data_IF_362040164097
#
_entry.id   IF_362040164097
#
_cell.length_a   1.000
_cell.length_b   1.000
_cell.length_c   1.000
_cell.angle_alpha   90.00
_cell.angle_beta   90.00
_cell.angle_gamma   90.00
#
_symmetry.space_group_name_H-M   'P 1'
#
loop_
_entity.id
_entity.type
_entity.pdbx_description
1 polymer ?
#
# COMPACT_ATOMS: atom_id res chain seq x y z
N UNK A 1 3.17 -28.38 4.14
CA UNK A 1 2.19 -27.41 2.97
C UNK A 1 1.24 -28.26 2.42
N UNK A 2 0.25 -28.20 1.91
CA UNK A 2 -0.97 -28.70 1.26
C UNK A 2 -0.55 -28.03 -0.48
N UNK A 3 0.13 -29.16 -1.29
CA UNK A 3 0.24 -28.22 -2.68
C UNK A 3 -1.55 -27.45 -3.66
N UNK A 4 -2.67 -28.22 -2.73
CA UNK A 4 -3.91 -27.41 -3.31
C UNK A 4 -4.25 -26.46 -2.00
N UNK A 5 -3.99 -25.00 -2.71
CA UNK A 5 -4.11 -23.73 -2.04
C UNK A 5 -5.94 -23.59 -2.13
N UNK A 6 -6.62 -24.19 -3.02
CA UNK A 6 -8.27 -24.63 -2.67
C UNK A 6 -8.77 -24.33 -1.54
N UNK A 7 -8.28 -25.23 -0.28
CA UNK A 7 -8.63 -25.32 0.94
C UNK A 7 -10.24 -26.07 0.38
N UNK A 8 -9.93 -27.59 0.27
CA UNK A 8 -11.34 -28.07 0.11
C UNK A 8 -12.33 -28.46 0.97
N UNK A 9 -11.54 -28.40 2.10
CA UNK A 9 -11.98 -28.55 3.55
C UNK A 9 -12.69 -27.18 4.38
N UNK A 10 -12.36 -26.16 3.63
CA UNK A 10 -13.11 -24.81 4.38
C UNK A 10 -14.84 -24.15 3.51
N UNK A 11 -15.41 -24.03 4.69
CA UNK A 11 -16.78 -23.97 3.68
C UNK A 11 -16.57 -22.47 3.11
N UNK A 12 -17.23 -22.02 1.85
CA UNK A 12 -17.28 -21.01 0.78
C UNK A 12 -17.44 -19.63 1.91
N UNK A 13 -18.66 -19.64 2.93
CA UNK A 13 -18.39 -18.16 4.01
C UNK A 13 -16.48 -18.09 4.11
N UNK A 14 -16.51 -19.04 5.26
CA UNK A 14 -14.85 -18.36 5.11
C UNK A 14 -14.03 -18.40 4.45
N UNK A 15 -13.83 -18.93 3.42
CA UNK A 15 -13.15 -18.61 1.77
C UNK A 15 -13.54 -17.14 1.07
N UNK A 16 -14.91 -16.96 1.31
CA UNK A 16 -14.62 -15.66 0.90
C UNK A 16 -14.97 -14.50 2.23
N UNK A 17 -14.97 -14.82 3.23
CA UNK A 17 -14.41 -14.10 4.53
C UNK A 17 -13.15 -13.65 4.47
N UNK A 18 -12.17 -14.03 4.32
CA UNK A 18 -10.87 -14.75 4.11
C UNK A 18 -10.36 -13.63 3.04
N UNK A 19 -11.60 -13.94 1.84
CA UNK A 19 -11.05 -13.10 0.08
C UNK A 19 -11.37 -11.76 0.05
N UNK A 20 -12.47 -11.33 1.13
CA UNK A 20 -12.71 -10.18 1.30
C UNK A 20 -11.70 -9.13 2.14
N UNK A 21 -11.29 -9.93 3.50
CA UNK A 21 -10.23 -9.69 4.39
C UNK A 21 -9.22 -9.19 3.33
N UNK A 22 -8.45 -9.65 2.64
CA UNK A 22 -7.45 -9.49 2.03
C UNK A 22 -7.60 -8.68 0.60
N UNK A 23 -8.68 -8.39 0.45
CA UNK A 23 -9.60 -7.46 -0.30
C UNK A 23 -8.91 -6.23 0.05
N UNK A 24 -9.79 -6.28 1.32
CA UNK A 24 -9.76 -4.39 1.96
C UNK A 24 -8.07 -4.57 2.27
N UNK A 25 -6.98 -5.30 2.82
CA UNK A 25 -5.43 -5.41 2.77
C UNK A 25 -5.03 -4.18 1.54
N UNK A 26 -5.43 -5.07 0.54
CA UNK A 26 -4.76 -4.81 -0.84
C UNK A 26 -5.12 -3.08 -1.29
N UNK A 27 -6.68 -3.00 -0.78
CA UNK A 27 -6.96 -1.73 -0.84
C UNK A 27 -6.38 -0.76 0.20
N UNK A 28 -5.95 -0.82 1.06
CA UNK A 28 -4.94 -0.16 2.15
C UNK A 28 -3.50 0.12 1.87
N UNK A 29 -3.18 -0.88 0.81
CA UNK A 29 -1.79 -0.81 0.49
C UNK A 29 -1.93 -0.10 -0.70
N UNK A 30 -3.08 -0.04 -1.47
CA UNK A 30 -3.19 0.89 -2.88
C UNK A 30 -2.80 2.17 -1.90
N UNK A 31 -3.84 2.47 -0.92
CA UNK A 31 -3.64 3.85 -0.30
C UNK A 31 -2.35 4.25 0.23
N UNK A 32 -1.93 3.45 0.92
CA UNK A 32 -0.42 3.85 1.72
C UNK A 32 0.57 3.96 0.42
N UNK A 33 0.47 3.24 -0.78
CA UNK A 33 1.31 3.67 -2.15
C UNK A 33 0.64 5.21 -2.63
N UNK A 34 -0.08 5.46 -2.19
CA UNK A 34 -0.34 7.37 -2.44
C UNK A 34 0.07 8.33 -1.54
N UNK A 35 0.25 7.23 -0.42
CA UNK A 35 0.83 8.46 0.92
C UNK A 35 2.34 8.68 0.47
N UNK A 36 2.88 7.55 0.03
CA UNK A 36 4.37 7.38 -0.73
C UNK A 36 4.59 8.46 -1.93
N UNK A 37 3.43 8.13 -2.64
CA UNK A 37 3.53 8.84 -4.35
C UNK A 37 3.47 10.65 -3.86
N UNK A 38 2.82 10.91 -2.55
CA UNK A 38 2.49 12.30 -1.81
C UNK A 38 4.00 12.64 -0.94
N UNK A 39 4.12 11.67 -0.31
CA UNK A 39 5.54 13.05 0.56
C UNK A 39 6.67 12.90 -0.95
N UNK A 40 6.86 12.12 -1.98
CA UNK A 40 7.49 11.91 -2.84
C UNK A 40 7.57 13.29 -3.54
N UNK A 41 6.43 13.52 -4.29
CA UNK A 41 6.00 14.50 -5.00
C UNK A 41 5.95 15.92 -4.39
N UNK A 42 5.23 15.73 -2.59
CA UNK A 42 5.33 17.45 -2.01
C UNK A 42 6.96 17.75 -1.85
N UNK A 43 7.79 16.39 -1.37
CA UNK A 43 9.05 16.39 -1.14
C UNK A 43 10.19 17.21 -2.42
N UNK A 44 9.78 16.85 -3.40
CA UNK A 44 10.40 17.41 -5.04
C UNK A 44 9.77 19.03 -5.36
N UNK A 45 8.47 19.13 -4.72
CA UNK A 45 7.76 20.46 -4.93
C UNK A 45 8.53 21.82 -3.76
N UNK A 46 8.86 20.96 -2.67
CA UNK A 46 9.92 21.69 -1.69
C UNK A 46 10.64 22.33 -2.03
N UNK A 47 12.19 21.43 -2.94
CA UNK A 47 13.41 21.86 -3.42
C UNK A 47 13.16 22.42 -4.93
N UNK A 48 11.87 22.64 -5.26
CA UNK A 48 11.66 23.60 -6.71
C UNK A 48 11.05 25.18 -6.18
N UNK A 49 10.78 25.06 -5.21
CA UNK A 49 10.49 26.11 -4.42
C UNK A 49 11.72 26.95 -3.77
N UNK A 50 12.46 25.92 -2.89
CA UNK A 50 14.03 26.74 -2.69
C UNK A 50 14.89 27.06 -4.01
N UNK A 51 14.42 26.59 -5.28
CA UNK A 51 15.04 27.10 -6.30
C UNK A 51 14.41 28.35 -7.12
N UNK A 52 13.41 28.69 -6.85
CA UNK A 52 12.59 29.45 -7.24
C UNK A 52 12.82 30.86 -6.39
N UNK A 53 12.92 30.67 -4.78
CA UNK A 53 13.80 31.62 -3.87
C UNK A 53 14.81 32.24 -4.27
N UNK A 54 15.40 31.21 -4.41
CA UNK A 54 17.24 31.66 -4.75
C UNK A 54 17.20 32.70 -6.01
N UNK A 55 16.38 32.10 -7.44
CA UNK A 55 16.27 32.92 -8.36
C UNK A 55 15.67 34.29 -8.37
N UNK A 56 14.62 34.20 -7.38
CA UNK A 56 13.94 35.75 -6.84
C UNK A 56 14.68 36.62 -6.27
N UNK A 57 15.82 35.95 -5.39
CA UNK A 57 16.33 36.79 -4.38
C UNK A 57 17.52 37.26 -5.91
N UNK A 58 18.31 36.81 -6.77
CA UNK A 58 19.30 36.72 -7.68
C UNK A 58 18.44 37.75 -8.66
N UNK A 59 17.06 37.97 -9.09
CA UNK A 59 16.72 38.91 -9.87
C UNK A 59 16.31 40.02 -9.18
N UNK A 60 16.70 40.22 -7.44
CA UNK A 60 16.68 41.41 -6.91
C UNK A 60 15.12 41.81 -5.78
N UNK A 61 14.45 40.83 -6.18
CA UNK A 61 12.98 40.27 -5.86
C UNK A 61 13.00 40.10 -3.96
N UNK A 62 14.26 40.63 -3.22
CA UNK A 62 14.52 39.99 -1.81
C UNK A 62 13.73 40.21 -1.10
N UNK A 63 12.66 40.88 -0.61
CA UNK A 63 11.85 41.02 0.17
C UNK A 63 10.50 39.81 -0.09
N UNK A 64 9.82 39.39 -1.36
CA UNK A 64 9.57 38.27 -1.72
C UNK A 64 10.08 36.82 -1.44
N UNK A 65 11.30 36.85 -1.94
CA UNK A 65 12.15 35.79 -1.78
C UNK A 65 11.81 35.32 -0.08
N UNK A 66 12.32 36.49 0.56
CA UNK A 66 12.21 35.78 1.71
C UNK A 66 11.41 35.87 2.78
N UNK A 67 9.53 36.63 2.36
CA UNK A 67 8.06 35.98 2.59
C UNK A 67 8.22 34.70 2.45
N UNK A 68 8.65 34.44 1.11
CA UNK A 68 8.69 32.93 0.33
C UNK A 68 8.96 31.51 1.24
N UNK A 69 10.13 31.97 1.93
CA UNK A 69 11.40 31.31 2.04
C UNK A 69 10.43 31.01 4.06
N UNK A 70 10.40 32.08 4.39
CA UNK A 70 10.03 32.25 6.02
C UNK A 70 8.74 31.43 5.90
N UNK A 71 7.92 31.84 4.90
CA UNK A 71 6.50 31.19 5.31
C UNK A 71 5.79 29.60 4.71
N UNK A 72 6.70 29.70 3.48
CA UNK A 72 6.11 27.94 2.52
C UNK A 72 7.45 27.15 3.15
N UNK A 73 8.89 27.72 2.59
CA UNK A 73 10.00 26.45 2.92
C UNK A 73 10.15 25.66 4.14
N UNK A 74 9.57 24.35 3.72
CA UNK A 74 9.76 23.34 5.01
C UNK A 74 8.36 23.56 6.02
N UNK A 75 7.47 24.41 5.12
CA UNK A 75 5.81 24.49 6.06
C UNK A 75 5.45 23.09 5.94
N UNK A 76 4.97 22.48 7.22
CA UNK A 76 4.02 21.83 7.31
C UNK A 76 2.86 21.22 6.27
N UNK A 77 2.55 20.83 5.86
CA UNK A 77 0.93 20.03 5.43
C UNK A 77 0.33 19.86 5.71
N UNK A 78 0.19 19.35 7.19
CA UNK A 78 -1.53 19.31 7.66
C UNK A 78 -0.52 19.62 9.32
N UNK A 79 -1.56 20.46 10.40
CA UNK A 79 -1.22 20.72 11.68
C UNK A 79 -0.23 19.70 12.34
N UNK A 80 0.73 20.23 12.68
CA UNK A 80 2.20 19.82 12.88
C UNK A 80 2.64 18.47 12.46
N UNK A 81 2.78 18.45 11.46
CA UNK A 81 3.24 17.23 9.89
C UNK A 81 3.75 17.42 8.65
N UNK A 82 4.90 17.17 8.68
CA UNK A 82 5.21 17.09 6.99
C UNK A 82 5.12 15.53 6.63
N UNK A 83 5.15 15.76 5.44
CA UNK A 83 4.54 14.33 4.77
C UNK A 83 5.52 12.65 5.16
N UNK A 84 6.83 12.76 5.85
CA UNK A 84 7.28 11.88 6.05
C UNK A 84 6.63 11.37 7.38
N UNK A 85 6.05 12.14 8.42
CA UNK A 85 5.57 11.58 9.67
C UNK A 85 4.18 11.04 9.64
N UNK A 86 3.54 11.97 8.41
CA UNK A 86 1.82 11.07 7.72
C UNK A 86 2.41 9.56 7.32
N UNK A 87 3.33 9.17 6.39
CA UNK A 87 3.38 7.93 5.99
C UNK A 87 4.03 7.09 7.69
N UNK A 88 4.85 7.20 8.39
CA UNK A 88 5.22 6.85 9.52
C UNK A 88 4.04 6.36 10.61
N UNK A 89 3.33 7.64 10.77
CA UNK A 89 2.29 7.95 11.61
C UNK A 89 1.39 6.58 11.09
N UNK A 90 0.94 6.74 9.55
CA UNK A 90 -0.42 5.66 8.64
C UNK A 90 0.10 4.51 8.99
N UNK A 91 1.53 3.74 8.63
CA UNK A 91 2.44 2.15 8.54
C UNK A 91 2.20 2.02 10.14
N UNK A 92 2.85 3.00 10.98
CA UNK A 92 2.68 2.26 12.43
C UNK A 92 1.68 1.85 13.35
N UNK A 93 0.35 3.00 12.79
CA UNK A 93 -0.85 2.64 13.42
C UNK A 93 -1.63 1.72 12.11
N UNK A 94 -2.77 2.23 11.20
CA UNK A 94 -3.67 1.55 10.78
C UNK A 94 -3.24 0.60 9.83
N UNK A 95 -2.21 0.45 9.14
CA UNK A 95 -1.87 -0.48 8.41
C UNK A 95 -1.36 -1.54 8.93
N UNK A 96 -0.57 -1.25 10.15
CA UNK A 96 -0.32 -2.61 10.49
C UNK A 96 -0.62 -3.30 11.33
N UNK A 97 -2.19 -2.53 12.22
CA UNK A 97 -3.36 -3.31 12.35
C UNK A 97 -3.70 -4.11 11.68
N UNK A 98 -3.92 -3.51 10.14
CA UNK A 98 -4.56 -4.29 9.44
C UNK A 98 -4.33 -5.51 8.55
N UNK A 99 -3.10 -5.24 8.24
CA UNK A 99 -2.21 -6.41 8.12
C UNK A 99 -1.36 -7.99 9.28
N UNK A 100 -1.67 -7.28 10.71
CA UNK A 100 -1.76 -8.43 11.99
C UNK A 100 -3.08 -9.03 11.60
N UNK A 101 -4.13 -8.38 11.25
CA UNK A 101 -5.19 -9.17 11.66
C UNK A 101 -5.53 -9.78 10.73
N UNK A 102 -5.18 -9.58 9.18
CA UNK A 102 -5.39 -10.63 8.08
C UNK A 102 -4.37 -11.65 7.96
N UNK A 103 -3.03 -11.77 8.67
CA UNK A 103 -2.25 -12.51 9.15
C UNK A 103 -2.69 -13.88 9.89
N UNK A 104 -3.59 -12.99 11.34
CA UNK A 104 -4.08 -14.02 12.11
C UNK A 104 -5.61 -14.08 11.78
N UNK A 105 -6.23 -14.13 10.57
CA UNK A 105 -7.26 -14.75 10.02
C UNK A 105 -6.45 -15.85 8.85
N UNK A 106 -5.45 -15.74 8.38
CA UNK A 106 -5.27 -17.05 7.27
C UNK A 106 -4.62 -17.79 8.31
N UNK A 107 -3.84 -17.30 9.21
CA UNK A 107 -3.17 -18.21 10.04
C UNK A 107 -4.32 -19.19 10.83
N UNK A 108 -5.17 -18.45 11.58
CA UNK A 108 -6.09 -19.24 12.45
C UNK A 108 -7.30 -20.24 11.17
N UNK A 109 -7.72 -19.87 10.29
CA UNK A 109 -8.50 -20.30 9.23
C UNK A 109 -8.12 -20.67 8.18
N UNK A 110 -7.24 -20.35 7.19
CA UNK A 110 -6.37 -21.22 6.09
C UNK A 110 -4.76 -21.83 6.78
N UNK A 111 -4.85 -21.94 7.38
CA UNK A 111 -3.35 -22.81 7.78
C UNK A 111 -1.93 -22.17 7.56
N UNK A 112 -2.40 -20.77 7.86
CA UNK A 112 -1.30 -19.27 6.50
C UNK A 112 -1.80 -19.42 5.21
N UNK A 113 -2.27 -20.12 4.58
CA UNK A 113 -2.79 -20.24 3.29
C UNK A 113 -2.93 -18.66 2.80
N UNK A 114 -2.02 -18.12 1.65
CA UNK A 114 -2.74 -16.56 0.78
C UNK A 114 -3.72 -17.15 0.02
N UNK A 115 -4.34 -15.98 -0.58
CA UNK A 115 -5.11 -16.18 -1.77
C UNK A 115 -6.28 -17.81 -2.23
N UNK A 116 -6.87 -17.81 -1.11
CA UNK A 116 -7.69 -19.38 -0.94
C UNK A 116 -9.01 -18.97 -1.88
N UNK A 117 -9.36 -17.78 -1.83
CA UNK A 117 -10.85 -17.42 -2.57
C UNK A 117 -10.19 -17.32 -4.10
N UNK A 118 -9.15 -17.21 -4.29
CA UNK A 118 -8.24 -16.73 -5.60
C UNK A 118 -7.99 -18.09 -6.38
N UNK A 119 -7.26 -18.84 -5.57
CA UNK A 119 -7.22 -20.58 -5.91
C UNK A 119 -8.05 -21.18 -6.46
N UNK A 120 -9.24 -21.05 -5.49
CA UNK A 120 -10.53 -21.50 -5.67
C UNK A 120 -11.53 -20.99 -7.24
N UNK A 121 -11.27 -19.55 -7.40
CA UNK A 121 -11.54 -19.04 -8.77
C UNK A 121 -10.70 -19.77 -9.42
N UNK A 122 -9.71 -19.44 -9.28
CA UNK A 122 -8.56 -20.41 -10.79
C UNK A 122 -9.12 -21.48 -10.86
N UNK A 123 -9.36 -22.52 -10.40
CA UNK A 123 -9.61 -23.83 -10.84
C UNK A 123 -10.78 -23.91 -11.31
N UNK A 124 -12.13 -23.25 -11.00
CA UNK A 124 -12.85 -23.25 -12.09
C UNK A 124 -13.02 -22.76 -13.41
N UNK A 125 -11.85 -21.69 -13.09
CA UNK A 125 -11.58 -20.96 -14.56
C UNK A 125 -10.84 -21.97 -15.59
N UNK A 126 -9.84 -23.24 -15.38
CA UNK A 126 -9.08 -23.68 -15.57
C UNK A 126 -10.14 -25.33 -16.55
N UNK A 127 -9.31 -24.84 -17.96
CA UNK A 127 -9.85 -25.30 -19.03
C UNK A 127 -8.98 -26.71 -18.68
N UNK A 128 -9.35 -28.07 -19.05
CA UNK A 128 -8.71 -29.52 -18.89
C UNK A 128 -7.87 -29.53 -20.39
N UNK A 129 -6.65 -29.90 -19.87
CA UNK A 129 -5.69 -29.97 -21.23
C UNK A 129 -4.93 -28.42 -21.74
N UNK A 130 -5.59 -27.45 -21.45
CA UNK A 130 -4.88 -26.52 -21.91
C UNK A 130 -3.50 -26.10 -21.07
N UNK A 131 -2.89 -26.13 -21.85
CA UNK A 131 -1.01 -26.37 -21.16
C UNK A 131 -0.89 -24.96 -20.80
N UNK A 132 -1.70 -23.64 -20.57
CA UNK A 132 -1.77 -22.23 -20.18
C UNK A 132 -2.92 -22.19 -18.75
N UNK A 133 -3.31 -23.65 -18.44
CA UNK A 133 -4.07 -23.07 -17.55
C UNK A 133 -4.24 -24.61 -16.43
N UNK A 134 -2.83 -25.04 -16.93
CA UNK A 134 -2.17 -25.94 -15.34
C UNK A 134 -2.31 -25.30 -14.35
N UNK A 135 -1.74 -25.79 -12.98
CA UNK A 135 -1.26 -25.85 -12.08
C UNK A 135 0.24 -25.06 -12.02
N UNK A 136 0.67 -24.05 -11.97
CA UNK A 136 1.76 -23.50 -12.06
C UNK A 136 2.27 -24.34 -10.89
N UNK A 137 4.08 -24.33 -10.84
CA UNK A 137 4.52 -25.09 -9.09
C UNK A 137 4.12 -24.07 -7.98
N UNK A 138 4.32 -24.83 -7.17
CA UNK A 138 3.89 -24.06 -5.53
C UNK A 138 5.28 -22.86 -5.72
N UNK A 139 4.58 -21.31 -5.27
CA UNK A 139 5.04 -20.41 -4.65
C UNK A 139 6.24 -20.83 -3.69
N UNK A 140 7.32 -21.19 -3.96
CA UNK A 140 7.97 -20.86 -2.42
C UNK A 140 7.58 -19.42 -1.23
N UNK A 141 8.09 -20.33 0.02
CA UNK A 141 7.53 -19.39 0.79
C UNK A 141 8.59 -17.82 0.64
#
# INVERSE_FOLDING_TARGET
>A
MTTDRTRPDLDDATVEGLGKLSEALETVDQARGFLYAFHQLTGKADRVLQEAVDLLREAGHATLADDLDRDLVGRNVIADRWTFQIVEDFDASYWAAFRAFDERARDELAGGDRHVFEARMKQRERTSGHPRHEAGPALAD
#
